data_IF_029373936917
#
_entry.id   IF_029373936917
#
_cell.length_a   1.000
_cell.length_b   1.000
_cell.length_c   1.000
_cell.angle_alpha   90.00
_cell.angle_beta   90.00
_cell.angle_gamma   90.00
#
_symmetry.space_group_name_H-M   'P 1'
#
loop_
_entity.id
_entity.type
_entity.pdbx_description
1 polymer ?
#
# COMPACT_ATOMS: atom_id res chain seq x y z
N UNK A 1 -22.42 -7.51 -12.54
CA UNK A 1 -22.14 -6.60 -13.73
C UNK A 1 -22.47 -7.51 -14.74
N UNK A 2 -22.25 -6.54 -15.82
CA UNK A 2 -23.14 -6.45 -17.41
C UNK A 2 -22.35 -5.52 -18.64
N UNK A 3 -21.83 -6.84 -19.00
CA UNK A 3 -21.23 -6.20 -20.49
C UNK A 3 -22.38 -5.96 -21.26
N UNK A 4 -21.98 -5.08 -22.17
CA UNK A 4 -22.68 -4.51 -23.90
C UNK A 4 -21.74 -4.08 -24.85
N UNK A 5 -21.55 -4.74 -25.70
CA UNK A 5 -20.64 -4.34 -27.23
C UNK A 5 -21.62 -3.57 -28.09
N UNK A 6 -20.95 -2.83 -28.75
CA UNK A 6 -21.67 -2.31 -29.78
C UNK A 6 -20.70 -1.55 -30.86
N UNK A 7 -20.80 -1.24 -32.07
CA UNK A 7 -19.91 -0.82 -33.32
C UNK A 7 -20.62 0.41 -32.99
N UNK A 8 -19.62 1.49 -33.44
CA UNK A 8 -19.93 3.04 -33.32
C UNK A 8 -19.47 3.48 -35.25
N UNK A 9 -19.81 2.91 -35.98
CA UNK A 9 -19.20 2.99 -37.12
C UNK A 9 -17.89 1.90 -37.07
N UNK A 10 -16.85 2.83 -37.22
CA UNK A 10 -15.31 1.47 -37.52
C UNK A 10 -14.96 1.48 -35.97
N UNK A 11 -15.50 1.82 -34.98
CA UNK A 11 -15.13 1.93 -33.60
C UNK A 11 -15.92 0.91 -32.87
N UNK A 12 -14.88 0.09 -32.09
CA UNK A 12 -15.35 -1.21 -31.25
C UNK A 12 -15.45 -0.65 -29.96
N UNK A 13 -16.88 -0.35 -29.22
CA UNK A 13 -16.76 -0.01 -27.89
C UNK A 13 -17.49 -0.89 -26.98
N UNK A 14 -16.86 -1.53 -25.86
CA UNK A 14 -17.14 -2.26 -25.09
C UNK A 14 -17.53 -1.43 -23.84
N UNK A 15 -18.55 -2.04 -22.89
CA UNK A 15 -18.78 -1.12 -21.95
C UNK A 15 -19.21 -2.41 -20.72
N UNK A 16 -19.06 -2.14 -19.90
CA UNK A 16 -19.14 -2.72 -18.22
C UNK A 16 -20.40 -1.53 -17.10
N UNK A 17 -20.87 -2.22 -17.04
CA UNK A 17 -21.91 -1.96 -15.92
C UNK A 17 -22.04 -3.19 -14.34
N UNK A 18 -21.83 -2.03 -13.36
CA UNK A 18 -21.79 -2.80 -11.79
C UNK A 18 -22.21 -2.49 -11.25
N UNK A 19 -22.67 -3.21 -9.90
CA UNK A 19 -22.70 -2.80 -8.58
C UNK A 19 -22.31 -4.00 -7.54
N UNK A 20 -21.39 -3.00 -6.69
CA UNK A 20 -20.96 -3.25 -5.47
C UNK A 20 -21.73 -3.22 -4.29
N UNK A 21 -21.97 -4.50 -3.06
CA UNK A 21 -22.52 -4.43 -1.79
C UNK A 21 -21.04 -5.02 -0.91
N UNK A 22 -20.72 -4.02 -0.22
CA UNK A 22 -19.95 -4.45 1.81
C UNK A 22 -20.25 -3.84 2.14
N UNK A 23 -20.38 -4.92 3.72
CA UNK A 23 -20.56 -4.81 4.39
C UNK A 23 -19.74 -5.57 5.65
N UNK A 24 -19.50 -4.43 6.68
CA UNK A 24 -18.19 -5.21 7.76
C UNK A 24 -18.75 -5.24 8.90
N UNK A 25 -18.76 -5.58 9.83
CA UNK A 25 -19.36 -5.93 11.34
C UNK A 25 -18.52 -5.98 12.28
N UNK A 26 -18.03 -5.40 12.86
CA UNK A 26 -16.47 -5.39 13.71
C UNK A 26 -17.65 -5.86 15.52
N UNK A 27 -17.79 -6.81 16.34
CA UNK A 27 -18.74 -6.75 17.54
C UNK A 27 -17.45 -6.22 18.44
N UNK A 28 -16.23 -6.17 18.67
CA UNK A 28 -15.31 -5.61 19.26
C UNK A 28 -13.82 -5.23 18.86
N UNK A 29 -13.27 -3.72 18.90
CA UNK A 29 -11.81 -3.67 18.60
C UNK A 29 -12.00 -2.51 19.55
N UNK A 30 -10.48 -2.63 20.07
CA UNK A 30 -10.25 -2.19 20.88
C UNK A 30 -8.97 -1.56 21.36
N UNK A 31 -8.52 -0.49 22.17
CA UNK A 31 -6.85 -0.52 23.01
C UNK A 31 -7.30 -0.94 24.60
N UNK A 32 -6.25 -1.23 24.72
CA UNK A 32 -6.24 -1.88 26.24
C UNK A 32 -5.44 -1.49 27.11
N UNK A 33 -5.36 -0.66 28.24
CA UNK A 33 -4.23 -0.39 29.29
C UNK A 33 -3.64 -2.04 29.93
N UNK A 34 -2.44 -2.89 29.80
CA UNK A 34 -2.29 -3.41 30.54
C UNK A 34 -1.25 -3.07 31.21
N UNK A 35 -0.98 -4.35 32.24
CA UNK A 35 0.51 -4.25 33.29
C UNK A 35 1.31 -5.59 33.69
N UNK A 36 2.54 -5.97 32.87
CA UNK A 36 3.13 -7.18 32.54
C UNK A 36 2.15 -8.28 32.14
N UNK A 37 1.35 -8.13 30.96
CA UNK A 37 0.23 -8.43 29.83
C UNK A 37 -0.93 -8.88 30.94
N UNK A 38 -0.94 -8.46 32.06
CA UNK A 38 -2.69 -8.40 33.04
C UNK A 38 -3.19 -7.22 32.46
N UNK A 39 -4.67 -7.38 31.98
CA UNK A 39 -5.53 -6.53 31.97
C UNK A 39 -5.87 -5.29 33.11
N UNK A 40 -5.71 -4.20 32.53
CA UNK A 40 -5.72 -3.42 34.01
C UNK A 40 -7.30 -2.50 33.29
N UNK A 41 -7.75 -1.92 31.96
CA UNK A 41 -8.77 -1.24 31.59
C UNK A 41 -8.78 -1.50 30.17
N UNK A 42 -9.84 -1.04 29.99
CA UNK A 42 -10.35 -0.66 28.39
C UNK A 42 -10.08 0.82 28.62
N UNK A 43 -9.15 1.74 27.55
CA UNK A 43 -8.93 2.69 26.83
C UNK A 43 -10.29 3.33 26.54
N UNK A 44 -10.38 2.14 25.15
CA UNK A 44 -12.17 2.24 24.70
C UNK A 44 -12.08 0.52 23.85
N UNK A 45 -13.25 0.38 23.43
CA UNK A 45 -13.69 -0.76 22.79
C UNK A 45 -14.95 -0.30 22.10
N UNK A 46 -14.96 -0.79 21.26
CA UNK A 46 -15.75 -0.41 20.10
C UNK A 46 -16.19 -1.35 19.44
N UNK A 47 -17.62 -1.42 18.96
CA UNK A 47 -18.96 -1.93 18.36
C UNK A 47 -18.56 -1.25 16.75
N UNK A 48 -18.20 -1.91 15.85
CA UNK A 48 -18.44 -0.89 14.65
C UNK A 48 -19.05 -1.68 13.30
N UNK A 49 -20.22 -0.92 12.40
CA UNK A 49 -20.90 -1.38 11.75
C UNK A 49 -20.45 -0.30 10.05
N UNK A 50 -20.28 -1.08 9.28
CA UNK A 50 -19.51 -0.39 8.07
C UNK A 50 -20.28 -0.62 6.67
N UNK A 51 -21.10 -0.28 6.11
CA UNK A 51 -22.16 -0.32 4.69
C UNK A 51 -21.03 0.35 3.97
N UNK A 52 -21.16 -0.26 2.20
CA UNK A 52 -21.10 1.04 1.12
C UNK A 52 -21.63 0.17 -0.05
N UNK A 53 -22.54 1.06 -0.75
CA UNK A 53 -23.03 0.81 -2.09
C UNK A 53 -22.41 1.67 -2.99
N UNK A 54 -21.98 0.69 -4.35
CA UNK A 54 -21.77 1.35 -5.62
C UNK A 54 -21.75 1.32 -6.86
N UNK A 55 -21.81 1.99 -7.46
CA UNK A 55 -22.39 1.89 -8.94
C UNK A 55 -20.85 2.18 -9.76
N UNK A 56 -21.15 1.66 -10.69
CA UNK A 56 -20.19 1.86 -11.89
C UNK A 56 -20.47 1.87 -12.84
N UNK A 57 -19.87 2.30 -13.89
CA UNK A 57 -19.71 2.37 -15.66
C UNK A 57 -18.71 2.37 -15.99
N UNK A 58 -17.35 1.77 -16.97
CA UNK A 58 -16.83 1.92 -17.52
C UNK A 58 -17.07 1.30 -19.05
N UNK A 59 -16.17 2.19 -19.87
CA UNK A 59 -16.29 2.27 -21.45
C UNK A 59 -14.52 1.93 -22.09
N UNK A 60 -14.39 0.81 -22.60
CA UNK A 60 -13.51 1.13 -23.42
C UNK A 60 -13.35 0.87 -24.92
N UNK A 61 -13.22 2.08 -25.92
CA UNK A 61 -13.31 2.18 -27.22
C UNK A 61 -11.78 1.93 -28.20
N UNK A 62 -11.87 1.20 -28.72
CA UNK A 62 -10.79 1.03 -30.23
C UNK A 62 -11.07 1.92 -31.31
N UNK A 63 -10.44 2.80 -31.25
CA UNK A 63 -10.85 4.45 -32.05
C UNK A 63 -10.39 3.76 -33.33
N UNK A 64 -9.04 3.23 -33.67
CA UNK A 64 -7.92 3.38 -34.71
C UNK A 64 -7.46 1.35 -34.24
N UNK A 65 -6.64 1.02 -34.89
CA UNK A 65 -5.90 -0.29 -34.91
C UNK A 65 -4.47 0.18 -34.00
N UNK A 66 -4.40 1.45 -33.47
CA UNK A 66 -3.08 1.98 -32.87
C UNK A 66 -4.04 2.35 -31.66
N UNK A 67 -4.40 2.65 -31.25
CA UNK A 67 -5.37 4.33 -30.00
C UNK A 67 -7.09 3.20 -29.68
N UNK A 68 -6.72 3.48 -28.49
CA UNK A 68 -7.30 2.67 -27.37
C UNK A 68 -7.78 3.63 -26.42
N UNK A 69 -9.13 4.26 -25.53
CA UNK A 69 -9.20 4.82 -24.69
C UNK A 69 -10.10 3.91 -23.48
N UNK A 70 -10.05 4.08 -22.62
CA UNK A 70 -10.52 3.93 -21.33
C UNK A 70 -11.49 4.89 -20.38
N UNK A 71 -12.44 4.54 -19.98
CA UNK A 71 -13.27 6.14 -19.76
C UNK A 71 -14.15 5.15 -18.43
N UNK A 72 -13.60 5.67 -17.35
CA UNK A 72 -15.03 5.01 -16.07
C UNK A 72 -15.44 6.35 -15.26
N UNK A 73 -16.38 5.95 -14.80
CA UNK A 73 -17.38 6.64 -13.99
C UNK A 73 -17.71 6.06 -12.57
N UNK A 74 -17.35 6.19 -11.01
CA UNK A 74 -18.00 5.32 -10.29
C UNK A 74 -18.73 6.25 -9.07
N UNK A 75 -19.94 5.94 -8.47
CA UNK A 75 -20.53 6.63 -7.35
C UNK A 75 -20.41 5.36 -6.37
N UNK A 76 -20.03 5.88 -5.02
CA UNK A 76 -19.88 5.19 -4.15
C UNK A 76 -20.38 6.22 -2.97
N UNK A 77 -21.33 5.40 -1.80
CA UNK A 77 -21.99 5.83 -0.36
C UNK A 77 -21.54 4.91 0.40
N UNK A 78 -21.28 5.13 1.68
CA UNK A 78 -21.21 4.89 2.93
C UNK A 78 -21.81 5.27 3.87
N UNK A 79 -22.05 4.41 5.16
CA UNK A 79 -22.87 4.42 5.93
C UNK A 79 -21.55 3.72 7.47
N UNK A 80 -21.37 4.56 8.57
CA UNK A 80 -20.53 4.69 9.47
C UNK A 80 -21.15 4.60 10.33
N UNK A 81 -21.27 3.19 11.44
CA UNK A 81 -22.07 3.06 12.95
C UNK A 81 -21.31 2.65 13.47
N UNK A 82 -20.61 3.63 14.93
CA UNK A 82 -19.87 3.38 15.96
C UNK A 82 -20.70 3.19 17.10
N UNK A 83 -20.49 1.97 18.39
CA UNK A 83 -21.41 2.30 19.56
C UNK A 83 -19.91 2.35 20.51
N UNK A 84 -19.53 3.15 20.77
CA UNK A 84 -18.77 2.51 21.85
C UNK A 84 -18.99 2.14 23.50
N UNK A 85 -18.49 0.98 23.86
CA UNK A 85 -18.69 0.16 24.56
C UNK A 85 -18.14 -0.01 26.18
N UNK A 86 -16.82 0.74 25.94
CA UNK A 86 -16.24 1.28 27.12
C UNK A 86 -15.57 2.27 26.65
N UNK A 87 -14.62 2.68 27.85
CA UNK A 87 -13.85 3.88 27.51
C UNK A 87 -13.15 3.97 29.26
N UNK A 88 -11.59 4.49 28.88
CA UNK A 88 -11.18 5.26 30.28
C UNK A 88 -12.03 6.13 31.27
N UNK A 89 -12.55 6.85 30.35
CA UNK A 89 -13.77 7.87 30.63
C UNK A 89 -15.09 7.57 30.07
N UNK A 90 -16.30 7.43 31.38
CA UNK A 90 -17.19 6.92 30.33
C UNK A 90 -17.68 8.43 29.95
N UNK A 91 -17.64 9.39 30.06
CA UNK A 91 -18.15 10.67 29.53
C UNK A 91 -17.99 10.37 28.03
N UNK A 92 -16.73 9.79 27.83
CA UNK A 92 -16.35 9.83 26.11
C UNK A 92 -17.51 9.04 25.13
N UNK A 93 -17.83 7.77 26.22
CA UNK A 93 -18.81 6.97 25.31
C UNK A 93 -19.94 7.59 24.11
N UNK A 94 -20.56 8.50 24.70
CA UNK A 94 -21.64 9.09 24.06
C UNK A 94 -21.29 10.00 22.80
N UNK A 95 -19.93 10.34 23.34
CA UNK A 95 -19.02 11.51 21.99
C UNK A 95 -18.68 10.82 21.41
N UNK A 96 -17.99 9.75 21.58
CA UNK A 96 -17.85 8.61 20.49
C UNK A 96 -18.77 7.50 19.88
N UNK A 97 -19.58 7.91 19.79
CA UNK A 97 -20.52 6.86 19.77
C UNK A 97 -21.64 7.61 18.63
N UNK A 98 -22.06 7.27 17.15
CA UNK A 98 -22.91 7.50 16.29
C UNK A 98 -23.37 7.26 15.18
N UNK A 99 -23.48 8.22 14.15
CA UNK A 99 -23.77 7.70 13.15
C UNK A 99 -22.92 8.70 11.85
N UNK A 100 -22.27 8.69 10.62
CA UNK A 100 -22.16 9.69 9.76
C UNK A 100 -22.23 8.31 8.33
N UNK A 101 -22.57 9.33 7.66
CA UNK A 101 -22.70 8.56 6.18
C UNK A 101 -22.12 9.69 5.02
N UNK A 102 -21.37 9.53 3.76
CA UNK A 102 -20.79 10.32 2.67
C UNK A 102 -20.83 9.51 1.46
N UNK A 103 -21.03 9.81 0.77
CA UNK A 103 -20.68 9.60 -0.58
C UNK A 103 -19.49 10.43 -1.57
N UNK A 104 -19.22 9.74 -2.58
CA UNK A 104 -18.13 10.39 -3.78
C UNK A 104 -18.48 10.11 -5.14
N UNK A 105 -18.31 10.77 -6.15
CA UNK A 105 -18.26 10.44 -7.27
C UNK A 105 -16.73 10.64 -8.10
N UNK A 106 -16.18 9.58 -8.68
CA UNK A 106 -14.75 9.00 -9.14
C UNK A 106 -14.86 8.89 -10.80
N UNK A 107 -14.36 9.44 -11.04
CA UNK A 107 -13.74 8.86 -12.47
C UNK A 107 -12.37 9.22 -13.43
N UNK A 108 -12.34 8.58 -14.31
CA UNK A 108 -10.97 7.91 -14.59
C UNK A 108 -11.27 8.01 -16.77
N UNK A 109 -9.93 8.49 -17.18
CA UNK A 109 -9.51 8.44 -18.58
C UNK A 109 -8.19 8.05 -18.36
N UNK A 110 -7.96 6.54 -19.87
CA UNK A 110 -6.98 6.42 -20.00
C UNK A 110 -7.03 6.41 -21.63
N UNK A 111 -5.71 6.69 -21.94
CA UNK A 111 -5.40 6.34 -23.59
C UNK A 111 -4.17 5.91 -23.62
N UNK A 112 -4.26 4.87 -24.61
CA UNK A 112 -3.10 3.88 -25.32
C UNK A 112 -3.00 3.92 -26.59
N UNK A 113 -1.79 4.17 -27.05
CA UNK A 113 -1.68 4.32 -28.43
C UNK A 113 -0.15 3.25 -28.90
N UNK A 114 -0.55 2.26 -29.36
CA UNK A 114 0.53 1.28 -29.57
C UNK A 114 1.02 2.41 -31.36
N UNK A 115 2.54 2.15 -30.96
CA UNK A 115 3.46 2.95 -31.63
C UNK A 115 3.63 2.02 -33.44
N UNK A 116 4.36 0.89 -32.51
CA UNK A 116 4.26 -0.63 -33.52
C UNK A 116 4.43 -1.64 -32.04
N UNK A 117 5.29 -2.95 -32.80
CA UNK A 117 5.19 -4.05 -32.37
C UNK A 117 5.77 -3.90 -30.71
N UNK A 118 6.75 -3.09 -30.73
CA UNK A 118 7.99 -3.05 -29.76
C UNK A 118 7.49 -1.94 -28.28
N UNK A 119 6.72 -0.89 -29.30
CA UNK A 119 6.44 0.11 -28.26
C UNK A 119 5.21 0.35 -27.95
N UNK A 120 4.18 0.75 -26.72
CA UNK A 120 3.26 1.16 -26.32
C UNK A 120 3.28 2.65 -25.20
N UNK A 121 2.80 3.34 -25.57
CA UNK A 121 2.86 4.36 -24.75
C UNK A 121 1.23 4.84 -24.47
N UNK A 122 1.47 5.15 -22.77
CA UNK A 122 -0.05 5.41 -22.27
C UNK A 122 -0.23 6.66 -21.52
N UNK A 123 -1.49 7.44 -21.06
CA UNK A 123 -1.32 8.28 -20.39
C UNK A 123 -2.65 8.22 -19.87
N UNK A 124 -2.37 8.41 -18.46
CA UNK A 124 -4.05 8.15 -17.35
C UNK A 124 -3.90 9.12 -16.60
N UNK A 125 -5.52 9.70 -16.35
CA UNK A 125 -5.97 10.48 -15.41
C UNK A 125 -7.01 9.61 -14.26
N UNK A 126 -7.30 9.75 -13.21
CA UNK A 126 -8.25 9.39 -12.11
C UNK A 126 -8.04 9.89 -11.05
N UNK A 127 -9.32 10.34 -10.51
CA UNK A 127 -9.89 10.46 -8.93
C UNK A 127 -10.16 9.04 -8.50
N UNK A 128 -9.69 8.87 -7.47
CA UNK A 128 -9.54 7.74 -6.45
C UNK A 128 -10.19 8.28 -4.82
N UNK A 129 -10.76 7.50 -4.19
CA UNK A 129 -10.60 8.04 -2.53
C UNK A 129 -10.34 6.88 -2.04
N UNK A 130 -9.88 7.29 -0.65
CA UNK A 130 -10.07 5.81 0.44
C UNK A 130 -11.06 6.30 1.85
N UNK A 131 -11.47 5.19 2.17
CA UNK A 131 -12.60 5.65 3.73
C UNK A 131 -11.30 5.13 4.95
N UNK A 132 -11.93 6.31 5.69
CA UNK A 132 -11.15 6.14 6.94
C UNK A 132 -12.11 5.50 8.08
N UNK A 133 -11.43 5.14 8.95
CA UNK A 133 -11.41 4.23 10.30
C UNK A 133 -12.77 4.66 10.35
N UNK A 134 -14.01 4.36 10.85
CA UNK A 134 -15.45 4.63 11.37
C UNK A 134 -15.40 4.95 12.49
N UNK A 135 -14.23 4.76 13.54
CA UNK A 135 -13.91 5.25 14.73
C UNK A 135 -13.66 6.59 14.96
N UNK A 136 -12.47 6.80 13.90
CA UNK A 136 -12.14 8.36 13.76
C UNK A 136 -13.18 9.14 13.30
N UNK A 137 -13.82 8.85 12.18
CA UNK A 137 -14.76 9.71 11.41
C UNK A 137 -15.80 10.31 12.22
N UNK A 138 -16.13 9.05 13.48
CA UNK A 138 -17.12 9.37 14.32
C UNK A 138 -16.93 10.25 16.06
N UNK A 139 -15.66 10.07 16.09
CA UNK A 139 -14.52 10.37 17.57
C UNK A 139 -14.84 11.46 18.19
N UNK A 140 -15.41 12.39 18.45
CA UNK A 140 -15.26 13.90 19.39
C UNK A 140 -14.36 13.86 20.30
N UNK A 141 -13.99 12.87 21.32
CA UNK A 141 -13.41 12.89 22.06
C UNK A 141 -12.02 12.08 22.15
N UNK A 142 -10.48 12.60 22.56
CA UNK A 142 -9.50 11.73 22.59
C UNK A 142 -9.82 10.60 23.95
N UNK A 143 -9.81 9.36 23.57
CA UNK A 143 -10.03 8.75 24.63
C UNK A 143 -9.16 8.43 25.69
N UNK A 144 -8.16 8.95 25.67
CA UNK A 144 -7.05 9.16 26.67
C UNK A 144 -7.04 10.12 27.81
N UNK A 145 -6.84 11.51 26.69
CA UNK A 145 -7.16 12.30 27.29
C UNK A 145 -8.98 12.93 27.84
N UNK A 146 -9.36 12.69 26.83
CA UNK A 146 -10.74 13.38 27.09
C UNK A 146 -10.90 14.85 26.53
N UNK A 147 -9.88 15.27 25.71
CA UNK A 147 -10.20 16.75 24.85
C UNK A 147 -10.55 16.60 24.12
N UNK A 148 -11.17 17.78 23.55
CA UNK A 148 -11.93 17.35 22.10
C UNK A 148 -11.09 17.22 20.79
N UNK A 149 -11.34 16.26 19.83
CA UNK A 149 -10.94 16.10 18.52
C UNK A 149 -11.52 16.65 17.53
N UNK A 150 -11.05 17.23 16.73
CA UNK A 150 -12.11 17.09 15.27
C UNK A 150 -11.99 15.65 14.67
N UNK A 151 -13.43 15.04 13.94
CA UNK A 151 -13.16 13.85 13.55
C UNK A 151 -12.86 13.69 12.00
N UNK A 152 -11.84 12.69 11.59
CA UNK A 152 -11.71 12.65 10.54
C UNK A 152 -12.94 12.28 9.46
N UNK A 153 -12.67 12.83 7.80
CA UNK A 153 -13.26 12.88 7.00
C UNK A 153 -13.37 11.50 6.57
N UNK A 154 -14.80 11.43 6.14
CA UNK A 154 -15.32 9.74 5.97
C UNK A 154 -14.59 8.77 4.71
N UNK A 155 -14.77 10.00 4.04
CA UNK A 155 -14.04 10.10 2.57
C UNK A 155 -13.13 10.80 2.10
N UNK A 156 -11.94 10.23 2.14
CA UNK A 156 -10.31 11.37 1.76
C UNK A 156 -9.99 10.99 -0.14
N UNK A 157 -10.44 12.07 -0.79
CA UNK A 157 -10.26 12.30 -2.15
C UNK A 157 -8.89 12.03 -3.07
N UNK A 158 -8.47 11.73 -3.90
CA UNK A 158 -7.28 11.47 -4.76
C UNK A 158 -7.63 11.80 -5.56
N UNK A 159 -5.97 12.30 -6.54
CA UNK A 159 -6.26 12.86 -7.79
C UNK A 159 -4.67 12.04 -8.53
N UNK A 160 -4.81 11.07 -8.84
CA UNK A 160 -3.77 10.56 -9.84
C UNK A 160 -3.61 10.55 -11.23
N UNK A 161 -2.14 10.73 -12.18
CA UNK A 161 -1.96 10.87 -13.10
C UNK A 161 -0.79 10.22 -13.48
N UNK A 162 -0.39 9.69 -14.47
CA UNK A 162 0.55 9.70 -15.20
C UNK A 162 0.81 8.71 -16.63
N UNK A 163 1.95 9.33 -17.37
CA UNK A 163 2.57 9.02 -17.85
C UNK A 163 3.22 7.68 -18.38
N UNK A 164 3.30 7.01 -19.75
CA UNK A 164 4.59 5.61 -19.62
C UNK A 164 4.59 5.24 -21.01
N UNK A 165 5.66 4.24 -20.70
CA UNK A 165 6.04 3.57 -22.07
C UNK A 165 6.12 2.28 -21.50
N UNK A 166 5.64 1.25 -22.76
CA UNK A 166 5.90 -0.10 -22.40
C UNK A 166 6.79 -0.62 -23.67
N UNK A 167 7.73 -1.55 -23.72
CA UNK A 167 8.38 -1.91 -24.65
C UNK A 167 8.73 -3.29 -24.48
N UNK A 168 8.19 -3.71 -25.69
CA UNK A 168 8.31 -5.21 -26.20
C UNK A 168 9.38 -5.70 -27.00
N UNK A 169 10.44 -5.54 -26.52
CA UNK A 169 11.68 -5.10 -27.85
C UNK A 169 11.94 -6.50 -28.63
N UNK A 170 12.11 -7.66 -27.59
CA UNK A 170 11.43 -9.07 -28.10
C UNK A 170 10.69 -9.94 -27.57
N UNK A 171 10.31 -10.96 -27.74
CA UNK A 171 9.54 -11.62 -26.90
C UNK A 171 9.90 -12.72 -25.77
N UNK A 172 11.20 -11.79 -25.48
CA UNK A 172 12.05 -12.12 -24.32
C UNK A 172 12.40 -11.01 -23.77
N UNK A 173 12.24 -9.64 -23.60
CA UNK A 173 13.11 -8.30 -23.09
C UNK A 173 11.43 -7.51 -22.81
N UNK A 174 10.98 -7.41 -21.82
CA UNK A 174 9.92 -6.72 -21.62
C UNK A 174 10.43 -5.00 -20.90
N UNK A 175 10.22 -4.28 -21.05
CA UNK A 175 10.31 -3.08 -19.69
C UNK A 175 9.51 -2.16 -19.90
N UNK A 176 9.11 -1.30 -19.20
CA UNK A 176 8.35 -0.41 -18.59
C UNK A 176 9.12 1.09 -18.05
N UNK A 177 8.58 2.17 -18.21
CA UNK A 177 8.77 3.08 -18.04
C UNK A 177 7.93 4.05 -17.44
N UNK A 178 7.66 4.56 -16.26
CA UNK A 178 6.39 5.39 -16.05
C UNK A 178 6.83 6.53 -14.56
N UNK A 179 6.12 7.89 -15.74
CA UNK A 179 6.43 9.20 -14.73
C UNK A 179 4.88 9.12 -14.10
N UNK A 180 4.72 9.59 -12.97
CA UNK A 180 3.61 9.70 -12.02
C UNK A 180 3.36 10.72 -11.03
N UNK A 181 2.18 11.61 -11.05
CA UNK A 181 2.07 11.71 -9.74
C UNK A 181 0.19 11.51 -8.83
N UNK A 182 0.03 11.96 -7.68
CA UNK A 182 -1.16 11.39 -6.74
C UNK A 182 -0.68 12.46 -6.08
N UNK A 183 -2.29 13.31 -5.72
CA UNK A 183 -2.54 13.92 -4.97
C UNK A 183 -3.20 13.85 -3.94
N UNK A 184 -3.45 13.74 -2.52
CA UNK A 184 -4.38 13.15 -1.51
C UNK A 184 -4.65 14.27 -1.17
N UNK A 185 -6.36 14.56 -0.66
CA UNK A 185 -6.55 15.59 0.38
C UNK A 185 -6.01 15.36 1.92
N UNK A 186 -6.20 14.29 2.08
CA UNK A 186 -5.92 13.90 3.29
C UNK A 186 -4.87 12.89 3.74
N UNK A 187 -3.49 13.15 4.41
CA UNK A 187 -2.38 11.97 4.42
C UNK A 187 -3.39 11.46 6.36
N UNK A 188 -2.98 10.18 5.94
CA UNK A 188 -2.98 9.21 6.85
C UNK A 188 -1.67 8.84 7.57
N UNK A 189 -1.53 9.16 8.78
CA UNK A 189 -0.14 8.73 9.27
C UNK A 189 -0.48 7.73 10.75
N UNK A 190 0.92 6.69 10.54
CA UNK A 190 0.61 5.79 11.72
C UNK A 190 1.27 6.54 13.22
N UNK A 191 0.89 7.22 14.08
CA UNK A 191 1.14 7.57 15.14
C UNK A 191 1.83 6.49 16.56
N UNK A 192 3.14 6.57 16.61
CA UNK A 192 3.69 5.37 17.36
C UNK A 192 3.28 5.21 18.73
N UNK A 193 3.47 6.23 19.38
CA UNK A 193 2.78 6.31 20.60
C UNK A 193 1.66 6.04 21.06
N UNK A 194 0.22 5.98 19.87
CA UNK A 194 -0.83 6.15 20.17
C UNK A 194 -1.51 4.42 19.24
N UNK A 195 -0.29 4.29 19.13
CA UNK A 195 -0.66 2.57 18.19
C UNK A 195 -1.63 2.70 16.83
N UNK A 196 -2.03 4.10 16.38
CA UNK A 196 -3.10 3.65 15.89
C UNK A 196 -2.90 4.95 14.34
N UNK A 197 -3.67 4.68 13.72
CA UNK A 197 -3.60 5.38 12.02
C UNK A 197 -4.25 7.04 12.66
N UNK A 198 -3.65 7.89 12.38
CA UNK A 198 -4.79 9.41 12.32
C UNK A 198 -4.62 9.89 11.13
N UNK A 199 -5.85 10.73 10.82
CA UNK A 199 -5.85 11.75 9.85
C UNK A 199 -5.41 13.10 10.12
N UNK A 200 -4.32 13.63 9.23
CA UNK A 200 -3.43 14.55 9.53
C UNK A 200 -4.38 16.26 9.40
N UNK A 201 -5.75 15.81 8.41
CA UNK A 201 -6.29 17.08 7.88
C UNK A 201 -5.65 18.22 7.13
N UNK A 202 -4.45 17.29 6.28
CA UNK A 202 -2.92 17.65 5.91
C UNK A 202 -3.23 17.38 4.38
N UNK A 203 -3.19 18.09 2.82
CA UNK A 203 -3.28 17.08 1.76
C UNK A 203 -1.51 17.01 1.73
N UNK A 204 -1.62 15.77 0.93
CA UNK A 204 -0.29 15.64 0.40
C UNK A 204 0.22 15.35 -1.55
N UNK A 205 0.85 16.19 -1.60
CA UNK A 205 1.38 15.59 -3.19
C UNK A 205 2.91 14.48 -3.05
N UNK A 206 2.61 13.84 -4.19
CA UNK A 206 3.48 12.62 -4.21
C UNK A 206 3.61 12.60 -5.87
N UNK A 207 4.99 12.39 -6.32
CA UNK A 207 5.43 12.03 -8.03
C UNK A 207 6.56 11.33 -7.67
N UNK A 208 6.64 10.75 -8.90
CA UNK A 208 7.83 9.39 -8.99
C UNK A 208 8.77 8.99 -10.49
N UNK A 209 8.89 8.38 -10.22
CA UNK A 209 9.56 7.49 -11.98
C UNK A 209 9.47 5.94 -11.35
N UNK A 210 8.78 5.08 -12.14
CA UNK A 210 9.21 3.31 -11.64
C UNK A 210 9.97 3.22 -13.49
N UNK A 211 10.79 2.55 -13.14
CA UNK A 211 11.12 1.54 -14.17
C UNK A 211 11.33 0.16 -14.00
N UNK A 212 10.90 -0.88 -14.74
CA UNK A 212 10.67 -2.18 -14.76
C UNK A 212 11.27 -3.24 -16.03
N UNK A 213 12.16 -3.81 -15.87
CA UNK A 213 12.65 -4.55 -16.82
C UNK A 213 13.20 -6.17 -16.52
N UNK A 214 12.53 -6.85 -17.60
CA UNK A 214 12.33 -8.47 -17.30
C UNK A 214 13.07 -9.33 -19.03
N UNK A 215 14.13 -9.95 -19.10
CA UNK A 215 14.68 -11.03 -19.52
C UNK A 215 14.79 -11.97 -19.45
N UNK A 216 14.17 -12.73 -20.49
CA UNK A 216 14.70 -13.76 -20.70
C UNK A 216 16.43 -14.46 -21.01
N UNK A 217 16.92 -14.99 -20.82
CA UNK A 217 18.19 -15.42 -21.48
C UNK A 217 18.41 -16.42 -22.19
N UNK A 218 18.24 -17.06 -22.87
CA UNK A 218 18.15 -18.53 -23.33
C UNK A 218 16.72 -19.29 -23.03
N UNK A 219 16.89 -19.95 -22.72
CA UNK A 219 15.61 -21.10 -22.14
C UNK A 219 15.27 -21.18 -20.72
N UNK A 220 16.80 -20.48 -19.68
CA UNK A 220 16.96 -21.15 -18.49
C UNK A 220 16.97 -20.04 -17.36
N UNK A 221 17.49 -19.50 -18.13
CA UNK A 221 18.16 -18.12 -17.38
C UNK A 221 16.69 -16.80 -17.38
N UNK A 222 16.93 -16.00 -16.42
CA UNK A 222 15.71 -14.60 -16.29
C UNK A 222 16.59 -13.70 -15.46
N UNK A 223 16.04 -12.02 -15.84
CA UNK A 223 16.79 -10.95 -14.86
C UNK A 223 15.78 -10.45 -15.06
N UNK A 224 15.43 -9.95 -13.48
CA UNK A 224 14.31 -8.67 -13.58
C UNK A 224 15.16 -7.66 -12.69
N UNK A 225 14.67 -6.44 -13.14
CA UNK A 225 14.92 -4.82 -12.42
C UNK A 225 14.01 -4.37 -12.36
N UNK A 226 13.67 -3.69 -11.45
CA UNK A 226 12.56 -2.74 -10.63
C UNK A 226 13.12 -1.42 -10.22
N UNK A 227 13.17 -0.37 -10.49
CA UNK A 227 13.38 1.08 -9.83
C UNK A 227 11.92 1.89 -9.47
N UNK A 228 11.93 2.18 -8.40
CA UNK A 228 11.02 3.47 -7.76
C UNK A 228 11.72 4.13 -7.23
N UNK A 229 11.50 5.34 -7.84
CA UNK A 229 11.37 6.86 -7.03
C UNK A 229 10.08 7.53 -6.87
N UNK A 230 10.03 7.69 -5.50
CA UNK A 230 9.08 8.64 -4.93
C UNK A 230 9.27 10.07 -4.03
N UNK A 231 9.44 11.38 -4.48
CA UNK A 231 8.96 12.48 -3.67
C UNK A 231 7.51 12.42 -3.00
N UNK A 232 7.75 12.51 -1.91
CA UNK A 232 6.35 12.58 -1.07
C UNK A 232 6.59 13.87 -0.23
N UNK A 233 5.83 14.76 -0.09
CA UNK A 233 5.51 15.85 0.52
C UNK A 233 4.08 16.48 1.12
N UNK A 234 3.98 16.70 2.39
CA UNK A 234 2.72 17.90 2.70
C UNK A 234 2.61 18.54 1.64
N UNK A 235 1.48 19.14 1.82
CA UNK A 235 0.88 20.44 0.81
C UNK A 235 1.28 22.08 2.03
N UNK A 236 1.21 21.37 3.36
CA UNK A 236 1.48 22.29 4.45
C UNK A 236 2.36 21.66 5.33
N UNK A 237 3.33 22.35 5.43
CA UNK A 237 4.03 21.87 7.23
C UNK A 237 3.81 21.14 8.17
N UNK A 238 3.99 20.28 9.06
CA UNK A 238 2.76 19.95 9.89
C UNK A 238 4.61 19.97 10.96
N UNK A 239 4.29 20.73 11.96
CA UNK A 239 5.44 21.01 12.78
C UNK A 239 6.71 21.53 12.52
N UNK A 240 6.15 22.13 10.92
CA UNK A 240 7.65 22.93 10.41
C UNK A 240 8.57 22.07 9.27
N UNK A 241 7.77 21.14 9.24
CA UNK A 241 8.53 19.46 8.52
C UNK A 241 7.34 19.21 7.24
N UNK A 242 8.04 19.11 6.24
CA UNK A 242 7.16 18.94 4.81
C UNK A 242 7.19 17.34 4.51
N UNK A 243 8.29 16.76 4.90
CA UNK A 243 8.35 15.29 4.74
C UNK A 243 7.19 14.81 5.53
N UNK A 244 6.68 13.41 4.33
CA UNK A 244 5.64 12.79 4.89
C UNK A 244 6.78 11.16 5.82
N UNK A 245 6.38 11.18 7.29
CA UNK A 245 7.46 10.15 8.14
C UNK A 245 7.03 8.74 7.46
N UNK A 246 7.95 7.97 6.80
CA UNK A 246 8.07 6.56 6.66
C UNK A 246 8.04 6.12 5.30
N UNK A 247 7.85 7.89 4.32
CA UNK A 247 7.55 7.53 3.29
C UNK A 247 9.23 7.20 2.38
N UNK A 248 9.41 5.98 1.49
CA UNK A 248 10.62 5.49 1.17
C UNK A 248 10.71 6.70 -0.25
N UNK A 249 12.13 7.46 -0.36
CA UNK A 249 12.39 7.84 -1.64
C UNK A 249 12.77 6.93 -2.97
N UNK A 250 13.49 6.04 -2.45
CA UNK A 250 13.71 5.14 -3.28
C UNK A 250 14.11 3.67 -2.73
N UNK A 251 13.56 2.59 -3.69
CA UNK A 251 13.42 1.34 -4.10
C UNK A 251 14.04 0.64 -5.67
N UNK A 252 14.82 -0.29 -4.70
CA UNK A 252 15.76 -1.14 -5.81
C UNK A 252 15.32 -2.57 -5.35
N UNK A 253 14.85 -3.51 -6.64
CA UNK A 253 14.70 -4.87 -6.18
C UNK A 253 15.50 -5.88 -7.65
N UNK A 254 15.66 -6.66 -7.74
CA UNK A 254 16.28 -7.12 -8.94
C UNK A 254 16.86 -8.57 -8.56
N UNK A 255 16.94 -9.77 -9.30
CA UNK A 255 17.11 -10.54 -9.55
C UNK A 255 17.51 -11.26 -10.56
N UNK A 256 18.58 -12.60 -10.63
CA UNK A 256 18.76 -13.15 -11.71
C UNK A 256 18.12 -15.41 -11.05
N UNK A 257 17.19 -15.22 -11.90
CA UNK A 257 16.91 -17.13 -11.79
C UNK A 257 17.09 -17.71 -13.04
N UNK A 258 17.41 -19.22 -12.45
CA UNK A 258 17.19 -20.23 -13.70
C UNK A 258 16.26 -21.56 -13.16
N UNK A 259 15.87 -21.91 -14.03
CA UNK A 259 15.65 -23.05 -14.70
C UNK A 259 15.66 -24.14 -15.07
N UNK A 260 16.15 -25.31 -14.94
CA UNK A 260 17.33 -25.92 -16.13
C UNK A 260 16.34 -27.33 -16.06
N UNK A 261 16.35 -27.41 -17.85
CA UNK A 261 15.61 -29.26 -17.64
C UNK A 261 15.72 -30.04 -17.21
N UNK A 262 16.89 -30.20 -16.59
CA UNK A 262 17.77 -31.32 -15.64
C UNK A 262 17.12 -31.10 -14.06
N UNK A 263 16.11 -30.45 -13.80
CA UNK A 263 15.68 -30.56 -12.27
C UNK A 263 16.43 -29.14 -11.73
N UNK A 264 17.27 -28.72 -11.69
CA UNK A 264 18.06 -27.38 -10.91
C UNK A 264 17.23 -26.31 -11.62
N UNK A 265 16.85 -25.40 -10.11
CA UNK A 265 16.45 -24.36 -10.09
C UNK A 265 16.60 -23.28 -9.17
N UNK A 266 16.62 -21.93 -9.39
CA UNK A 266 17.25 -21.24 -8.24
C UNK A 266 17.09 -19.97 -8.33
N UNK A 267 17.57 -18.61 -7.91
CA UNK A 267 17.50 -17.52 -7.39
C UNK A 267 18.47 -16.89 -6.60
N UNK A 268 18.70 -15.48 -6.99
CA UNK A 268 19.55 -14.58 -6.25
C UNK A 268 18.98 -13.65 -6.56
N UNK A 269 18.39 -12.35 -5.48
CA UNK A 269 17.61 -11.69 -5.65
C UNK A 269 18.11 -10.48 -4.62
N UNK A 270 18.46 -9.21 -4.72
CA UNK A 270 18.60 -7.85 -3.63
C UNK A 270 17.45 -7.35 -3.69
N UNK A 271 17.29 -6.65 -2.58
CA UNK A 271 15.81 -5.88 -2.16
C UNK A 271 17.14 -5.09 -1.33
N UNK A 272 16.54 -3.22 -1.57
CA UNK A 272 17.40 -1.86 -1.11
C UNK A 272 16.33 -1.04 -1.15
N UNK A 273 15.74 -0.39 0.11
CA UNK A 273 15.13 0.71 0.29
C UNK A 273 16.02 1.84 0.81
N UNK A 274 16.32 3.10 0.28
CA UNK A 274 16.67 4.24 0.50
C UNK A 274 16.25 4.37 1.81
N UNK A 275 17.45 5.77 2.37
CA UNK A 275 16.94 5.99 3.73
C UNK A 275 15.81 7.03 3.45
N UNK A 276 15.09 7.21 4.88
CA UNK A 276 13.43 8.06 4.87
C UNK A 276 13.36 8.83 6.22
N UNK A 277 12.81 9.59 6.05
CA UNK A 277 12.01 10.81 7.13
C UNK A 277 11.33 10.00 8.11
N UNK A 278 11.68 9.98 9.29
CA UNK A 278 10.70 9.74 10.56
C UNK A 278 10.19 11.20 10.85
N UNK A 279 8.76 11.04 11.78
CA UNK A 279 8.68 12.03 12.49
C UNK A 279 9.48 12.91 13.49
N UNK A 280 9.36 14.45 13.27
CA UNK A 280 10.21 15.45 14.09
C UNK A 280 11.59 15.45 12.83
N UNK A 281 11.59 14.91 11.74
CA UNK A 281 12.57 15.18 10.44
C UNK A 281 13.64 14.69 11.05
N UNK A 282 13.69 13.21 12.03
CA UNK A 282 14.65 12.08 12.22
C UNK A 282 14.79 11.38 11.13
N UNK A 283 16.32 10.77 10.66
CA UNK A 283 15.95 9.82 9.47
C UNK A 283 16.56 8.90 9.93
N UNK A 284 15.50 7.80 9.10
CA UNK A 284 15.64 6.74 9.44
C UNK A 284 17.07 5.88 7.76
N UNK A 285 17.78 4.89 8.36
CA UNK A 285 18.66 4.50 7.75
C UNK A 285 18.03 3.56 6.52
N UNK A 286 18.32 3.64 5.03
CA UNK A 286 17.99 2.32 4.74
C UNK A 286 18.29 0.75 5.26
N UNK A 287 17.88 0.21 3.98
CA UNK A 287 17.95 -1.54 3.71
C UNK A 287 18.45 -2.20 3.12
N UNK A 288 19.72 -3.03 3.41
CA UNK A 288 19.51 -3.81 1.94
C UNK A 288 19.98 -5.34 2.22
N UNK A 289 18.84 -6.06 1.49
CA UNK A 289 18.75 -7.83 1.64
C UNK A 289 19.26 -8.31 0.60
N UNK A 290 20.06 -9.35 0.50
CA UNK A 290 20.19 -10.34 -0.39
C UNK A 290 19.80 -11.99 -0.36
N UNK A 291 19.05 -12.35 -0.87
CA UNK A 291 18.43 -13.85 -0.83
C UNK A 291 18.41 -14.61 -2.27
N UNK A 292 18.81 -16.35 -1.89
CA UNK A 292 19.50 -16.59 -2.61
C UNK A 292 18.48 -18.30 -2.26
N UNK A 293 18.50 -18.91 -3.17
CA UNK A 293 17.20 -19.80 -3.28
C UNK A 293 18.18 -21.04 -4.61
N UNK A 294 18.13 -22.06 -4.03
CA UNK A 294 18.62 -23.42 -4.84
C UNK A 294 17.70 -24.61 -4.68
N UNK A 295 16.99 -25.23 -5.73
CA UNK A 295 16.62 -26.18 -5.89
C UNK A 295 17.06 -27.02 -6.67
N UNK A 296 16.18 -28.50 -6.58
CA UNK A 296 16.74 -29.46 -7.47
C UNK A 296 15.42 -30.54 -7.32
N UNK A 297 14.75 -30.69 -8.39
CA UNK A 297 13.64 -31.57 -8.49
C UNK A 297 14.08 -33.38 -8.65
N UNK A 298 14.30 -34.31 -8.15
CA UNK A 298 14.74 -35.20 -8.57
C UNK A 298 13.82 -36.17 -9.54
N UNK A 299 12.44 -35.89 -9.58
CA UNK A 299 11.39 -36.37 -10.47
C UNK A 299 10.13 -35.48 -10.21
N UNK A 300 8.78 -36.00 -10.70
CA UNK A 300 7.84 -34.85 -10.47
C UNK A 300 6.93 -35.12 -9.26
N UNK A 301 7.70 -36.01 -8.19
CA UNK A 301 6.78 -36.34 -7.03
C UNK A 301 8.25 -35.63 -5.58
N UNK A 302 9.72 -35.53 -6.16
CA UNK A 302 10.55 -35.59 -4.70
C UNK A 302 11.49 -34.00 -5.19
N UNK A 303 11.56 -33.46 -4.67
CA UNK A 303 12.00 -32.35 -4.65
C UNK A 303 12.77 -31.84 -3.53
N UNK A 304 13.96 -31.04 -3.30
CA UNK A 304 14.75 -30.26 -1.93
C UNK A 304 15.05 -29.01 -2.61
N UNK A 305 14.82 -27.85 -1.45
CA UNK A 305 15.38 -26.46 -2.10
C UNK A 305 15.84 -26.36 -0.68
N UNK A 306 17.13 -25.69 -0.88
CA UNK A 306 17.36 -24.57 0.31
C UNK A 306 17.61 -22.92 -0.16
N UNK A 307 16.88 -22.23 0.75
CA UNK A 307 17.00 -20.55 0.94
C UNK A 307 18.13 -20.48 2.10
N UNK A 308 18.65 -19.56 1.97
CA UNK A 308 19.83 -18.60 2.05
C UNK A 308 19.26 -17.08 2.13
N UNK A 309 18.76 -16.88 3.41
CA UNK A 309 18.19 -15.41 4.05
C UNK A 309 19.02 -14.70 4.36
N UNK A 310 19.12 -13.58 4.07
CA UNK A 310 19.91 -12.64 4.78
C UNK A 310 21.38 -12.32 4.12
N UNK A 311 22.14 -12.93 3.20
CA UNK A 311 23.24 -13.47 3.01
C UNK A 311 24.20 -12.40 3.37
N UNK A 312 23.81 -11.05 3.10
CA UNK A 312 24.90 -10.11 3.82
C UNK A 312 25.19 -10.17 5.25
N UNK A 313 24.49 -10.71 5.93
CA UNK A 313 23.97 -10.67 7.96
C UNK A 313 23.86 -9.41 8.02
N UNK A 314 22.97 -8.64 7.19
CA UNK A 314 22.66 -7.12 7.81
C UNK A 314 21.94 -6.76 8.83
N UNK A 315 22.18 -5.90 9.56
CA UNK A 315 21.47 -5.73 10.94
C UNK A 315 21.16 -4.90 10.58
N UNK A 316 20.38 -4.30 9.43
CA UNK A 316 19.57 -3.02 9.18
C UNK A 316 18.10 -3.40 9.34
N UNK A 317 17.38 -2.42 9.35
CA UNK A 317 15.86 -2.27 10.27
C UNK A 317 15.01 -3.00 9.38
N UNK A 318 13.81 -3.40 9.44
CA UNK A 318 12.78 -3.38 8.28
C UNK A 318 11.55 -2.26 8.49
N UNK A 319 11.31 -1.91 9.79
CA UNK A 319 10.70 -0.71 9.93
C UNK A 319 11.18 0.08 11.14
N UNK A 320 10.88 1.63 11.32
CA UNK A 320 11.21 2.47 12.18
C UNK A 320 10.63 3.48 12.66
N UNK A 321 10.33 3.86 13.62
CA UNK A 321 9.38 4.85 14.07
C UNK A 321 10.22 6.15 15.23
N UNK A 322 9.81 7.17 14.91
CA UNK A 322 10.13 8.17 16.15
C UNK A 322 9.17 8.56 16.91
N UNK A 323 9.40 8.28 17.97
CA UNK A 323 8.51 8.91 19.10
C UNK A 323 8.81 8.44 20.78
N UNK A 324 7.97 9.36 21.37
CA UNK A 324 8.75 9.27 23.08
C UNK A 324 8.17 7.78 23.67
N UNK A 325 8.79 7.88 24.35
CA UNK A 325 8.32 6.34 25.09
C UNK A 325 9.45 6.42 26.50
N UNK A 326 8.67 5.49 27.59
CA UNK A 326 9.95 5.12 28.93
C UNK A 326 9.82 3.72 29.27
N UNK A 327 11.28 3.51 28.81
CA UNK A 327 11.41 2.40 29.46
C UNK A 327 11.99 2.17 30.78
N UNK A 328 11.88 0.77 30.82
CA UNK A 328 11.89 0.65 32.70
C UNK A 328 13.05 0.79 33.61
N UNK A 329 12.90 1.63 33.97
CA UNK A 329 14.23 2.46 35.09
C UNK A 329 14.71 3.95 34.31
N UNK A 330 14.01 4.33 33.67
CA UNK A 330 13.67 5.59 32.77
C UNK A 330 13.04 6.93 33.86
N UNK A 331 13.92 7.83 34.03
CA UNK A 331 12.66 8.70 35.20
C UNK A 331 12.01 9.27 34.41
N UNK A 332 12.02 9.73 33.28
CA UNK A 332 10.68 10.68 32.30
C UNK A 332 10.92 9.65 30.95
N UNK A 333 9.76 9.80 30.33
CA UNK A 333 10.01 9.68 28.72
C UNK A 333 10.89 10.34 27.86
N UNK A 334 11.68 9.42 26.50
CA UNK A 334 12.87 9.89 26.16
C UNK A 334 12.09 9.69 24.66
N UNK A 335 12.05 11.05 23.82
CA UNK A 335 12.00 10.61 22.24
C UNK A 335 13.20 9.83 21.71
N UNK A 336 13.14 9.03 21.30
CA UNK A 336 13.76 7.75 20.43
C UNK A 336 13.28 6.92 19.85
N UNK A 337 14.18 6.18 18.77
CA UNK A 337 13.96 5.56 17.64
C UNK A 337 13.58 3.83 18.20
N UNK A 338 12.24 3.50 17.77
CA UNK A 338 11.46 2.40 17.69
C UNK A 338 12.15 1.40 16.21
N UNK A 339 12.28 0.44 16.75
CA UNK A 339 12.42 -0.32 15.26
C UNK A 339 12.68 -1.85 15.55
N UNK A 340 12.25 -2.30 14.18
CA UNK A 340 12.16 -4.02 14.40
C UNK A 340 13.61 -4.33 13.10
N UNK A 341 14.43 -5.62 13.76
CA UNK A 341 15.33 -5.73 12.57
C UNK A 341 15.13 -6.67 12.03
N UNK A 342 15.92 -6.89 10.83
CA UNK A 342 15.34 -7.98 9.91
C UNK A 342 15.85 -9.14 11.12
N UNK A 343 15.09 -10.38 10.10
CA UNK A 343 15.96 -11.75 10.50
C UNK A 343 17.61 -12.14 10.26
N UNK A 344 18.13 -12.16 11.35
CA UNK A 344 20.02 -12.77 10.77
C UNK A 344 19.71 -13.35 9.95
N UNK A 345 21.14 -14.18 9.19
CA UNK A 345 21.63 -14.92 8.51
C UNK A 345 20.87 -15.91 8.67
N UNK A 346 19.58 -16.91 7.42
CA UNK A 346 19.37 -18.06 8.31
C UNK A 346 19.38 -19.09 6.49
N UNK A 347 19.43 -19.79 7.21
CA UNK A 347 19.91 -21.10 5.92
C UNK A 347 18.46 -22.53 6.66
N UNK A 348 17.48 -22.33 5.51
CA UNK A 348 16.54 -23.01 5.41
C UNK A 348 16.11 -24.28 3.89
N UNK A 349 16.23 -25.21 4.95
CA UNK A 349 16.07 -26.99 3.81
C UNK A 349 14.35 -27.44 3.74
N UNK A 350 13.89 -27.50 2.93
CA UNK A 350 12.63 -28.55 2.31
C UNK A 350 12.95 -29.52 1.77
N UNK A 351 12.39 -30.40 1.79
CA UNK A 351 12.03 -31.76 1.53
C UNK A 351 10.76 -31.92 1.00
N UNK A 352 9.90 -31.71 -0.22
CA UNK A 352 8.95 -32.18 -0.44
C UNK A 352 8.66 -33.03 -1.35
N UNK A 353 7.75 -34.17 -0.86
CA UNK A 353 7.11 -35.30 -1.73
C UNK A 353 5.59 -35.44 -1.94
N UNK A 354 5.36 -35.56 -3.19
CA UNK A 354 3.63 -35.70 -3.32
C UNK A 354 3.69 -36.59 -3.68
N UNK A 355 2.24 -37.28 -2.95
CA UNK A 355 2.34 -38.63 -2.86
C UNK A 355 1.01 -39.20 -4.24
#
# INVERSE_FOLDING_TARGET
EQDLDFELGSVLVSNTFGAQLRNNTIDGVGLRSTREREFLADIRFDSVDQSSVSTYWQSEAQWTQSLRSTTSLRYDRFDFDVTSLAAADPTTLAANSGRKNDSVVSGSLGLIYTVDDSLELYANIGQGFHSNDARGVISRLDPVSGEAIDAADPLVKTLGSEIGARLFLTERLNASLVLWQLDIDSELLFVGDAGNTEDTGVGSERHGLELTGYYQIGNSWSVDLEYANANSRFETPIDGFDDIPGALEHVVSGGIGFQRGDGFHGYLRLRHFGDYNLDGGVDAEGSTLLNARLGYAFNDRLSITVDALNMLDSNDRDIQYFYESQLRGEPAPVEDRHFHVFEPRAIRAYLEYTF
#
